data_IF_511644683071
#
_entry.id   IF_511644683071
#
_cell.length_a   1.000
_cell.length_b   1.000
_cell.length_c   1.000
_cell.angle_alpha   90.00
_cell.angle_beta   90.00
_cell.angle_gamma   90.00
#
_symmetry.space_group_name_H-M   'P 1'
#
loop_
_entity.id
_entity.type
_entity.pdbx_description
1 polymer ?
#
# COMPACT_ATOMS: atom_id res chain seq x y z
N UNK A 1 -2.01 2.24 -13.84
CA UNK A 1 -0.91 0.98 -13.93
C UNK A 1 -1.03 0.28 -15.25
N UNK A 2 -0.03 -0.57 -15.17
CA UNK A 2 -0.08 -1.03 -16.78
C UNK A 2 -1.37 -1.72 -16.82
N UNK A 3 -2.13 -2.09 -18.10
CA UNK A 3 -2.57 -2.96 -18.65
C UNK A 3 -2.54 -4.81 -18.31
N UNK A 4 -1.91 -5.15 -17.03
CA UNK A 4 -1.22 -7.15 -18.05
C UNK A 4 -1.73 -7.45 -18.01
N UNK A 5 -3.06 -7.79 -18.78
CA UNK A 5 -3.89 -8.76 -19.47
C UNK A 5 -3.59 -8.30 -20.72
N UNK A 6 -3.63 -7.05 -20.97
CA UNK A 6 -3.67 -6.27 -22.30
C UNK A 6 -2.05 -6.84 -23.26
N UNK A 7 -0.97 -6.40 -22.20
CA UNK A 7 0.37 -6.41 -22.84
C UNK A 7 0.38 -8.72 -22.80
N UNK A 8 -0.17 -9.34 -21.74
CA UNK A 8 -0.05 -10.60 -22.35
C UNK A 8 -0.63 -11.24 -23.55
N UNK A 9 -1.34 -10.62 -24.12
CA UNK A 9 -2.13 -10.97 -25.20
C UNK A 9 -0.94 -10.64 -26.51
N UNK A 10 0.00 -9.75 -26.31
CA UNK A 10 0.82 -9.49 -27.29
C UNK A 10 1.99 -10.25 -27.05
N UNK A 11 2.26 -10.98 -25.53
CA UNK A 11 3.54 -11.61 -25.10
C UNK A 11 4.71 -10.88 -24.60
N UNK A 12 3.79 -9.58 -24.31
CA UNK A 12 4.51 -8.48 -23.36
C UNK A 12 5.78 -7.46 -24.42
N UNK A 13 4.90 -7.43 -25.35
CA UNK A 13 6.30 -6.81 -26.79
C UNK A 13 6.72 -5.26 -26.34
N UNK A 14 6.08 -4.61 -25.68
CA UNK A 14 6.15 -3.71 -25.28
C UNK A 14 7.77 -3.28 -24.10
N UNK A 15 7.36 -4.66 -23.45
CA UNK A 15 8.13 -4.31 -22.23
C UNK A 15 9.82 -5.39 -22.69
N UNK A 16 9.34 -6.17 -23.73
CA UNK A 16 10.40 -6.66 -24.41
C UNK A 16 11.52 -5.85 -25.43
N UNK A 17 10.74 -4.92 -25.81
CA UNK A 17 11.10 -3.99 -26.89
C UNK A 17 12.10 -3.18 -25.79
N UNK A 18 11.36 -2.69 -24.97
CA UNK A 18 12.17 -2.34 -23.75
C UNK A 18 13.38 -2.18 -23.34
N UNK A 19 13.61 -3.69 -23.02
CA UNK A 19 14.68 -4.43 -22.29
C UNK A 19 15.79 -4.27 -23.33
N UNK A 20 15.50 -4.90 -24.69
CA UNK A 20 16.54 -5.18 -26.40
C UNK A 20 16.76 -3.69 -26.37
N UNK A 21 16.28 -2.15 -26.31
CA UNK A 21 16.46 -1.24 -26.83
C UNK A 21 17.92 -0.40 -25.35
N UNK A 22 17.39 -1.11 -23.89
CA UNK A 22 18.56 -0.75 -23.12
C UNK A 22 19.71 -1.68 -22.77
N UNK A 23 19.82 -2.63 -23.46
CA UNK A 23 20.07 -3.84 -24.26
C UNK A 23 21.59 -3.04 -25.06
N UNK A 24 21.16 -2.33 -25.95
CA UNK A 24 22.21 -1.40 -26.78
C UNK A 24 23.19 0.01 -25.64
N UNK A 25 23.14 0.09 -24.79
CA UNK A 25 23.85 0.99 -23.89
C UNK A 25 24.64 -0.14 -22.19
N UNK A 26 23.72 -1.00 -21.83
CA UNK A 26 24.15 -1.71 -20.71
C UNK A 26 24.12 -3.01 -20.54
N UNK A 27 24.97 -3.12 -19.51
CA UNK A 27 25.09 -4.47 -19.42
C UNK A 27 24.47 -5.35 -18.31
N UNK A 28 24.14 -4.30 -17.63
CA UNK A 28 22.58 -4.49 -16.60
C UNK A 28 21.44 -4.00 -16.22
N UNK A 29 20.75 -4.51 -15.68
CA UNK A 29 19.58 -3.16 -15.71
C UNK A 29 18.85 -3.88 -13.82
N UNK A 30 18.72 -2.47 -13.33
CA UNK A 30 17.79 -2.72 -12.10
C UNK A 30 16.57 -2.29 -11.99
N UNK A 31 15.78 -3.44 -12.63
CA UNK A 31 14.03 -2.81 -12.13
C UNK A 31 13.80 -2.89 -10.71
N UNK A 32 13.52 -1.20 -10.93
CA UNK A 32 13.19 -0.65 -9.68
C UNK A 32 11.69 -1.15 -9.38
N UNK A 33 11.53 -1.49 -8.37
CA UNK A 33 9.69 -1.98 -7.45
C UNK A 33 9.62 -3.53 -8.28
N UNK A 34 10.58 -4.42 -7.68
CA UNK A 34 10.32 -5.71 -8.81
C UNK A 34 8.87 -6.22 -8.65
N UNK A 35 8.29 -6.03 -7.37
CA UNK A 35 6.89 -6.38 -7.15
C UNK A 35 6.31 -5.87 -7.66
N UNK A 36 6.31 -4.77 -8.71
CA UNK A 36 5.43 -4.73 -9.81
C UNK A 36 4.84 -5.37 -10.69
N UNK A 37 5.88 -6.46 -10.98
CA UNK A 37 5.75 -7.55 -11.76
C UNK A 37 4.63 -8.87 -11.03
N UNK A 38 4.70 -8.78 -10.01
CA UNK A 38 4.25 -9.51 -9.13
C UNK A 38 2.30 -9.14 -9.02
N UNK A 39 2.52 -7.72 -8.35
CA UNK A 39 0.92 -7.32 -7.95
C UNK A 39 2.06 -5.74 -8.05
N UNK A 40 0.96 -4.68 -8.03
CA UNK A 40 0.81 -3.43 -8.23
C UNK A 40 0.03 -3.32 -7.20
N UNK A 41 -0.42 -2.11 -6.21
CA UNK A 41 -1.18 -1.14 -5.57
C UNK A 41 -1.80 -0.45 -6.47
N UNK A 42 -3.09 -0.59 -6.55
CA UNK A 42 -4.13 0.07 -7.10
C UNK A 42 -5.26 0.93 -6.21
N UNK A 43 -4.86 2.09 -6.88
CA UNK A 43 -6.14 3.01 -5.99
C UNK A 43 -6.94 3.96 -7.26
N UNK A 44 -8.50 4.23 -6.55
CA UNK A 44 -9.20 4.92 -8.15
C UNK A 44 -8.71 6.51 -7.79
N UNK A 45 -9.22 6.72 -9.12
CA UNK A 45 -8.47 8.25 -9.39
C UNK A 45 -8.75 8.87 -8.71
N UNK A 46 -9.56 9.26 -7.95
CA UNK A 46 -9.61 10.24 -7.15
C UNK A 46 -9.57 10.03 -5.71
N UNK A 47 -8.71 8.90 -5.29
CA UNK A 47 -7.65 8.94 -4.17
C UNK A 47 -6.17 9.59 -4.14
N UNK A 48 -6.31 10.53 -3.71
CA UNK A 48 -5.00 11.41 -3.12
C UNK A 48 -4.00 11.16 -2.57
N UNK A 49 -4.37 9.84 -0.84
CA UNK A 49 -3.72 9.32 0.03
C UNK A 49 -3.62 7.58 -0.31
N UNK A 50 -2.97 7.04 -0.31
CA UNK A 50 -2.39 5.64 -0.57
C UNK A 50 -3.35 4.64 0.51
N UNK A 51 -4.10 4.86 1.05
CA UNK A 51 -4.89 4.27 2.33
C UNK A 51 -5.91 3.35 1.40
N UNK A 52 -6.54 3.74 0.71
CA UNK A 52 -8.05 2.69 0.06
C UNK A 52 -7.47 2.40 -1.09
N UNK A 53 -6.64 1.79 -1.10
CA UNK A 53 -6.48 1.09 -2.17
C UNK A 53 -6.09 -0.92 -2.60
N UNK A 54 -5.95 -1.48 -3.42
CA UNK A 54 -6.20 -2.88 -3.06
C UNK A 54 -5.10 -3.37 -4.27
N UNK A 55 -4.29 -4.69 -4.18
CA UNK A 55 -3.00 -5.35 -5.00
C UNK A 55 -3.96 -5.57 -6.29
N UNK A 56 -3.21 -5.40 -7.46
CA UNK A 56 -3.71 -6.29 -8.52
C UNK A 56 -2.75 -7.01 -9.51
N UNK A 57 -2.86 -8.17 -9.93
CA UNK A 57 -3.60 -9.19 -9.75
C UNK A 57 -3.78 -9.01 -8.14
N UNK A 58 -4.69 -9.77 -7.74
CA UNK A 58 -5.45 -10.20 -6.67
C UNK A 58 -6.63 -10.93 -6.52
N UNK A 59 -6.71 -11.95 -5.55
CA UNK A 59 -8.18 -12.84 -5.03
C UNK A 59 -8.59 -11.89 -3.77
N UNK A 60 -9.76 -11.17 -4.27
CA UNK A 60 -10.38 -10.28 -3.35
C UNK A 60 -11.25 -11.35 -2.10
N UNK A 61 -11.64 -10.84 -1.60
CA UNK A 61 -12.48 -11.54 -0.39
C UNK A 61 -13.51 -11.44 -0.72
N UNK A 62 -14.23 -12.74 -1.35
CA UNK A 62 -15.40 -12.77 -1.42
C UNK A 62 -16.79 -12.48 -0.64
N UNK A 63 -17.87 -12.37 -0.61
CA UNK A 63 -19.46 -11.82 0.63
C UNK A 63 -19.16 -13.60 1.05
N UNK A 64 -19.11 -14.55 0.79
CA UNK A 64 -19.36 -15.62 1.40
C UNK A 64 -17.98 -16.22 2.69
N UNK A 65 -17.21 -15.18 1.96
CA UNK A 65 -15.90 -15.43 3.51
C UNK A 65 -16.90 -14.34 4.40
N UNK A 66 -17.08 -13.52 4.18
CA UNK A 66 -17.80 -12.25 5.08
C UNK A 66 -18.62 -12.95 5.54
N UNK A 67 -19.56 -13.84 5.45
CA UNK A 67 -20.75 -14.39 6.12
C UNK A 67 -20.67 -15.34 6.68
N UNK A 68 -20.02 -16.44 6.24
CA UNK A 68 -19.17 -17.12 6.96
C UNK A 68 -18.54 -16.82 8.41
N UNK A 69 -18.10 -15.62 8.49
CA UNK A 69 -17.27 -15.22 9.29
C UNK A 69 -18.53 -14.42 10.86
N UNK A 70 -19.87 -13.97 9.93
CA UNK A 70 -20.76 -13.39 10.50
C UNK A 70 -20.33 -12.25 10.34
N UNK A 71 -19.80 -11.16 9.77
CA UNK A 71 -20.05 -9.83 9.46
C UNK A 71 -20.38 -9.51 8.52
N UNK A 72 -21.76 -9.67 8.68
CA UNK A 72 -23.29 -9.32 7.80
C UNK A 72 -23.35 -7.74 7.87
N UNK A 73 -22.69 -6.73 8.67
CA UNK A 73 -22.60 -5.54 8.25
C UNK A 73 -21.88 -4.56 7.63
N UNK A 74 -22.13 -4.89 6.73
CA UNK A 74 -21.20 -4.43 4.87
C UNK A 74 -21.29 -3.13 5.04
N UNK A 75 -22.09 -2.36 5.71
CA UNK A 75 -22.59 -1.18 5.25
C UNK A 75 -21.53 -0.45 6.13
N UNK A 76 -21.90 -1.11 7.58
CA UNK A 76 -20.49 -0.22 8.80
C UNK A 76 -19.28 -0.56 8.69
N UNK A 77 -18.92 -1.43 7.38
CA UNK A 77 -17.60 -2.18 7.17
C UNK A 77 -16.80 -1.41 5.93
N UNK A 78 -17.58 -0.58 5.47
CA UNK A 78 -17.74 -0.04 4.12
C UNK A 78 -17.95 1.25 3.95
N UNK A 79 -18.79 1.99 4.65
CA UNK A 79 -18.83 3.63 4.25
C UNK A 79 -17.97 4.06 5.51
N UNK A 80 -17.25 5.16 5.24
CA UNK A 80 -16.59 6.03 6.17
C UNK A 80 -17.60 5.88 7.47
N UNK A 81 -17.05 5.96 8.88
CA UNK A 81 -17.46 5.88 10.06
C UNK A 81 -17.17 7.22 10.82
N UNK A 82 -18.12 8.16 10.65
CA UNK A 82 -17.98 9.69 10.84
C UNK A 82 -19.00 9.73 12.21
N UNK A 83 -18.63 10.27 12.88
CA UNK A 83 -19.43 10.29 14.36
C UNK A 83 -19.06 11.87 15.03
N UNK A 84 -20.13 12.29 15.84
CA UNK A 84 -19.97 13.53 16.69
C UNK A 84 -18.88 13.69 17.03
N UNK A 85 -18.78 12.70 18.58
CA UNK A 85 -17.55 12.47 19.10
C UNK A 85 -16.00 12.94 18.64
N UNK A 86 -15.97 11.57 17.41
CA UNK A 86 -14.79 11.29 16.52
C UNK A 86 -14.83 13.13 15.89
N UNK A 87 -15.26 14.10 15.69
CA UNK A 87 -15.04 15.27 15.14
C UNK A 87 -14.77 15.88 16.20
N UNK A 88 -15.32 16.12 16.91
CA UNK A 88 -15.34 17.03 18.50
C UNK A 88 -13.93 16.76 18.95
N UNK A 89 -13.25 15.33 18.95
CA UNK A 89 -12.12 15.45 19.68
C UNK A 89 -11.17 15.38 18.53
N UNK A 90 -11.10 15.34 16.90
CA UNK A 90 -10.26 16.18 15.99
C UNK A 90 -10.15 17.30 15.40
N UNK A 91 -11.11 18.24 16.03
CA UNK A 91 -11.53 19.40 15.51
C UNK A 91 -11.61 20.80 16.45
N UNK A 92 -11.94 20.07 17.90
CA UNK A 92 -12.34 20.93 18.84
C UNK A 92 -13.44 21.51 18.58
N UNK A 93 -13.67 22.85 19.06
CA UNK A 93 -14.30 23.96 18.87
C UNK A 93 -15.28 24.32 17.41
N UNK A 94 -14.00 23.85 16.61
CA UNK A 94 -14.93 24.49 15.61
C UNK A 94 -15.29 23.09 14.63
N UNK A 95 -15.66 21.87 15.13
CA UNK A 95 -15.84 20.46 14.23
C UNK A 95 -17.25 21.04 13.42
N UNK A 96 -18.14 22.10 14.23
CA UNK A 96 -19.55 22.41 13.50
C UNK A 96 -19.47 23.01 12.62
N UNK A 97 -18.58 23.69 12.19
CA UNK A 97 -18.70 24.68 10.67
C UNK A 97 -17.63 23.67 9.45
N UNK A 98 -16.86 22.70 10.15
CA UNK A 98 -16.82 21.49 8.86
C UNK A 98 -17.64 20.81 8.99
N UNK A 99 -18.92 20.13 9.57
CA UNK A 99 -19.62 19.32 9.59
C UNK A 99 -20.35 19.93 8.48
N UNK A 100 -21.32 21.18 8.60
CA UNK A 100 -22.37 22.38 8.04
C UNK A 100 -21.74 22.28 6.25
N UNK A 101 -20.31 22.10 6.69
CA UNK A 101 -20.18 22.66 4.96
C UNK A 101 -19.75 21.17 4.38
N UNK A 102 -19.46 19.81 4.98
CA UNK A 102 -19.13 18.85 3.86
C UNK A 102 -19.65 17.73 4.32
N UNK A 103 -20.68 17.63 5.48
CA UNK A 103 -21.37 16.50 6.05
C UNK A 103 -22.74 16.70 6.20
N UNK A 104 -23.60 16.05 6.37
CA UNK A 104 -25.04 15.62 5.68
C UNK A 104 -25.37 14.68 6.91
N UNK A 105 -26.80 14.96 7.62
CA UNK A 105 -26.91 13.75 9.09
C UNK A 105 -27.36 12.57 8.39
N UNK A 106 -26.60 11.17 8.90
CA UNK A 106 -27.03 9.57 8.03
C UNK A 106 -28.12 9.80 9.56
N UNK A 107 -28.53 8.31 9.41
CA UNK A 107 -29.08 7.40 9.93
C UNK A 107 -27.86 6.84 11.49
N UNK A 108 -28.99 7.02 12.64
CA UNK A 108 -28.65 6.80 14.00
C UNK A 108 -27.45 7.64 14.37
N UNK A 109 -27.29 9.00 14.09
CA UNK A 109 -26.59 9.94 14.42
C UNK A 109 -25.07 9.81 13.85
N UNK A 110 -24.56 9.28 12.34
CA UNK A 110 -23.87 9.08 11.87
C UNK A 110 -24.10 10.44 10.94
N UNK A 111 -22.83 11.00 10.31
CA UNK A 111 -22.61 11.44 9.36
C UNK A 111 -21.63 11.20 8.14
N UNK A 112 -22.61 11.69 7.03
CA UNK A 112 -22.08 10.89 5.53
C UNK A 112 -21.36 12.14 5.28
N UNK A 113 -20.45 12.48 3.95
CA UNK A 113 -20.34 13.36 2.68
C UNK A 113 -21.45 13.91 2.52
N UNK A 114 -21.18 15.06 1.32
CA UNK A 114 -22.16 15.73 0.66
C UNK A 114 -21.97 15.59 -0.71
N UNK A 115 -22.95 15.29 -1.22
CA UNK A 115 -22.60 15.13 -2.72
C UNK A 115 -21.81 16.02 -3.78
N UNK A 116 -20.70 15.73 -4.30
CA UNK A 116 -19.83 16.55 -4.74
C UNK A 116 -18.56 16.71 -3.57
N UNK A 117 -18.48 16.12 -2.44
CA UNK A 117 -17.42 16.62 -1.64
C UNK A 117 -17.09 15.36 -0.91
N UNK A 118 -17.81 13.98 -1.58
CA UNK A 118 -17.71 12.77 -1.30
C UNK A 118 -16.61 11.72 -1.67
N UNK A 119 -15.52 12.54 -2.25
CA UNK A 119 -14.02 12.10 -2.74
C UNK A 119 -12.74 12.56 -2.05
N UNK A 120 -11.61 12.07 -2.12
CA UNK A 120 -10.64 12.80 -1.58
C UNK A 120 -10.42 14.11 -2.25
N UNK A 121 -9.70 13.68 -3.82
CA UNK A 121 -9.82 14.73 -5.01
C UNK A 121 -10.89 15.97 -4.83
N UNK A 122 -12.26 15.73 -4.55
CA UNK A 122 -13.38 16.69 -4.25
C UNK A 122 -13.03 17.45 -2.73
N UNK A 123 -12.54 17.02 -1.83
CA UNK A 123 -12.39 17.64 -0.88
C UNK A 123 -10.80 18.54 -1.03
N UNK A 124 -10.04 17.92 -1.77
CA UNK A 124 -8.80 18.82 -2.03
C UNK A 124 -9.42 19.80 -2.90
N UNK A 125 -9.86 19.81 -3.16
CA UNK A 125 -10.50 20.69 -4.36
C UNK A 125 -11.32 21.59 -3.90
N UNK A 126 -12.00 21.44 -3.16
CA UNK A 126 -13.23 22.36 -1.94
C UNK A 126 -11.67 23.01 -1.18
N UNK A 127 -11.16 22.51 -0.22
CA UNK A 127 -10.84 23.31 0.06
C UNK A 127 -9.39 24.23 0.06
N UNK A 128 -9.02 24.19 -1.55
CA UNK A 128 -8.47 24.86 -2.37
C UNK A 128 -8.91 25.87 -2.92
N UNK A 129 -9.85 26.05 -3.38
CA UNK A 129 -11.15 26.57 -4.01
C UNK A 129 -11.68 28.06 -3.03
N UNK A 130 -12.07 27.26 -1.28
CA UNK A 130 -11.85 28.10 -0.40
C UNK A 130 -11.80 27.65 1.11
N UNK A 131 -10.34 28.01 1.26
CA UNK A 131 -9.79 27.57 2.64
C UNK A 131 -10.86 27.81 4.03
N UNK A 132 -10.73 26.61 4.49
CA UNK A 132 -11.70 26.66 5.62
C UNK A 132 -10.39 26.62 7.18
N UNK A 133 -10.27 27.73 7.81
CA UNK A 133 -9.39 27.65 8.87
C UNK A 133 -10.27 27.83 10.24
N UNK A 134 -10.16 27.43 11.11
CA UNK A 134 -10.60 26.94 12.17
C UNK A 134 -10.03 27.72 13.57
N UNK A 135 -10.75 27.70 14.96
CA UNK A 135 -9.83 29.13 15.69
C UNK A 135 -7.94 28.03 16.23
N UNK A 136 -8.29 26.33 16.38
CA UNK A 136 -7.49 25.67 16.59
C UNK A 136 -6.93 24.62 15.59
N UNK A 137 -7.36 24.94 14.05
CA UNK A 137 -6.34 24.19 13.19
C UNK A 137 -6.74 25.16 12.30
N UNK A 138 -5.68 25.34 11.23
CA UNK A 138 -5.42 25.51 9.77
C UNK A 138 -6.15 24.66 9.13
N UNK A 139 -5.90 25.26 7.22
CA UNK A 139 -6.51 24.38 6.61
C UNK A 139 -5.98 23.11 6.12
N UNK A 140 -4.54 23.01 6.49
CA UNK A 140 -3.75 21.80 6.71
C UNK A 140 -4.43 20.49 7.48
N UNK A 141 -4.85 20.84 8.64
CA UNK A 141 -5.17 20.17 9.50
C UNK A 141 -6.61 19.74 8.96
N UNK A 142 -7.47 20.53 8.75
CA UNK A 142 -8.85 20.55 8.58
C UNK A 142 -9.00 19.71 7.25
N UNK A 143 -7.80 19.61 6.12
CA UNK A 143 -7.76 18.63 5.18
C UNK A 143 -7.01 17.29 5.51
N UNK A 144 -6.38 17.36 6.51
CA UNK A 144 -6.25 15.66 6.78
C UNK A 144 -7.11 15.15 7.68
N UNK A 145 -8.12 15.63 8.50
CA UNK A 145 -9.05 15.52 9.05
C UNK A 145 -10.30 14.74 7.90
N UNK A 146 -10.62 15.20 7.19
CA UNK A 146 -11.23 15.22 6.44
C UNK A 146 -11.02 13.75 5.26
N UNK A 147 -10.10 13.92 5.02
CA UNK A 147 -9.20 12.51 4.24
C UNK A 147 -8.93 10.90 4.74
N UNK A 148 -8.89 11.32 6.33
CA UNK A 148 -8.94 10.52 7.85
C UNK A 148 -9.97 10.04 7.58
N UNK A 149 -10.90 10.92 7.84
CA UNK A 149 -12.87 10.35 7.65
C UNK A 149 -13.30 9.62 6.65
N UNK A 150 -12.97 10.12 5.38
CA UNK A 150 -13.32 9.60 4.20
C UNK A 150 -12.60 8.15 4.08
N UNK A 151 -11.30 7.74 4.76
CA UNK A 151 -10.47 6.96 4.56
C UNK A 151 -10.69 5.64 5.66
N UNK A 152 -11.96 6.58 7.45
CA UNK A 152 -12.27 5.92 8.04
C UNK A 152 -13.29 4.41 7.96
N UNK A 153 -12.89 3.76 7.25
CA UNK A 153 -13.57 2.26 7.20
C UNK A 153 -12.72 1.23 7.36
N UNK A 154 -13.39 -0.12 7.25
CA UNK A 154 -12.18 -1.02 7.66
C UNK A 154 -12.18 -1.81 5.99
N UNK A 155 -13.18 -2.12 4.98
CA UNK A 155 -13.53 -2.79 3.98
C UNK A 155 -13.72 -1.86 3.44
N UNK A 156 -13.25 -2.03 1.64
CA UNK A 156 -13.25 -1.23 0.26
C UNK A 156 -14.28 -2.33 -0.39
N UNK A 157 -15.27 -1.93 -1.29
CA UNK A 157 -16.25 -2.44 -2.28
C UNK A 157 -15.08 -2.23 -3.87
N UNK A 158 -15.57 -3.73 -4.13
CA UNK A 158 -14.87 -3.70 -5.37
C UNK A 158 -15.56 -2.79 -6.47
N UNK A 159 -15.21 -2.16 -7.79
CA UNK A 159 -16.11 -1.29 -8.05
C UNK A 159 -16.97 -1.84 -9.05
N UNK A 160 -16.47 -2.91 -9.89
CA UNK A 160 -17.35 -3.74 -10.60
C UNK A 160 -18.23 -4.87 -10.45
N UNK A 161 -17.88 -5.17 -8.86
CA UNK A 161 -18.64 -6.36 -8.18
C UNK A 161 -18.64 -5.58 -6.44
N UNK A 162 -19.92 -4.70 -6.08
CA UNK A 162 -19.48 -3.66 -4.66
C UNK A 162 -20.20 -4.79 -3.92
N UNK A 163 -21.35 -5.54 -4.23
CA UNK A 163 -22.01 -6.42 -3.37
C UNK A 163 -21.01 -7.77 -3.21
N UNK A 164 -20.27 -8.25 -3.88
CA UNK A 164 -20.16 -9.87 -4.10
C UNK A 164 -18.46 -9.93 -3.51
N UNK A 165 -17.61 -8.89 -3.80
CA UNK A 165 -16.12 -8.87 -3.63
C UNK A 165 -15.47 -7.31 -2.67
N UNK A 166 -14.73 -7.86 -1.97
CA UNK A 166 -14.14 -6.59 -1.19
C UNK A 166 -12.71 -7.06 -0.82
N UNK A 167 -12.10 -6.00 -0.16
CA UNK A 167 -10.88 -5.58 0.05
C UNK A 167 -10.53 -4.99 1.43
N UNK A 168 -9.66 -5.26 1.95
CA UNK A 168 -9.45 -4.87 3.71
C UNK A 168 -8.70 -3.43 3.24
N UNK A 169 -8.96 -2.24 4.33
CA UNK A 169 -8.18 -1.25 4.30
C UNK A 169 -6.71 -1.24 4.52
N UNK A 170 -5.74 -0.87 3.63
CA UNK A 170 -4.61 -0.73 4.30
C UNK A 170 -4.16 -0.50 5.89
N UNK A 171 -4.10 -1.18 6.66
CA UNK A 171 -3.51 -0.74 7.98
C UNK A 171 -4.91 -0.19 8.77
N UNK A 172 -5.96 -1.02 8.39
CA UNK A 172 -7.20 -0.41 9.37
C UNK A 172 -7.17 -0.54 10.41
N UNK A 173 -6.56 -1.21 11.43
CA UNK A 173 -6.03 -0.95 12.76
C UNK A 173 -6.13 0.47 13.25
N UNK A 174 -5.61 1.35 12.23
CA UNK A 174 -5.24 2.95 12.52
C UNK A 174 -6.82 3.50 12.93
N UNK A 175 -7.89 3.31 12.37
CA UNK A 175 -9.28 3.67 11.94
C UNK A 175 -10.17 3.80 13.49
N UNK A 176 -10.84 4.65 13.47
CA UNK A 176 -11.47 4.45 14.37
C UNK A 176 -12.91 3.66 14.06
N UNK A 177 -13.27 3.31 12.89
CA UNK A 177 -14.41 2.44 13.05
C UNK A 177 -13.37 1.35 13.18
N UNK A 178 -12.74 0.65 13.14
CA UNK A 178 -12.14 -0.56 13.79
C UNK A 178 -12.13 -0.41 14.92
N UNK A 179 -11.47 0.92 15.71
CA UNK A 179 -11.48 0.20 17.40
C UNK A 179 -12.76 0.14 17.74
N UNK A 180 -13.79 1.29 17.21
CA UNK A 180 -15.41 0.93 17.55
C UNK A 180 -16.15 -0.70 17.47
N UNK A 181 -15.55 -1.61 16.96
CA UNK A 181 -16.16 -2.66 16.25
C UNK A 181 -15.72 -3.79 17.83
N UNK A 182 -16.69 -4.10 18.00
CA UNK A 182 -16.68 -5.79 19.43
C UNK A 182 -15.27 -6.18 19.21
N UNK A 183 -14.43 -7.01 20.12
CA UNK A 183 -12.93 -7.63 20.26
C UNK A 183 -13.38 -8.87 19.08
N UNK A 184 -14.63 -9.50 18.76
CA UNK A 184 -14.63 -10.40 17.89
C UNK A 184 -14.52 -10.16 16.72
N UNK A 185 -15.10 -9.39 16.18
CA UNK A 185 -14.98 -8.24 14.90
C UNK A 185 -13.83 -8.11 14.62
N UNK A 186 -13.39 -7.44 15.53
CA UNK A 186 -11.91 -7.34 15.44
C UNK A 186 -10.79 -7.82 14.98
N UNK A 187 -10.73 -8.83 15.61
CA UNK A 187 -9.87 -10.40 15.35
C UNK A 187 -10.33 -10.71 14.10
N UNK A 188 -11.87 -11.13 13.64
CA UNK A 188 -11.86 -11.32 12.71
C UNK A 188 -11.46 -10.49 11.63
N UNK A 189 -11.32 -9.65 11.25
CA UNK A 189 -11.63 -8.35 10.46
C UNK A 189 -10.13 -8.14 9.95
N UNK A 190 -8.87 -8.88 11.20
CA UNK A 190 -7.54 -8.76 10.98
C UNK A 190 -6.89 -10.04 10.22
N UNK A 191 -7.66 -10.98 11.06
CA UNK A 191 -7.28 -12.18 10.35
C UNK A 191 -7.73 -12.44 8.67
N UNK A 192 -8.33 -11.77 8.56
CA UNK A 192 -8.79 -11.32 7.00
C UNK A 192 -7.79 -10.74 6.55
N UNK A 193 -7.54 -9.57 7.02
CA UNK A 193 -6.53 -8.57 6.61
C UNK A 193 -5.38 -9.61 6.59
N UNK A 194 -4.59 -10.05 7.03
CA UNK A 194 -3.29 -10.94 7.39
C UNK A 194 -3.69 -12.14 6.12
N UNK A 195 -4.46 -12.91 5.91
CA UNK A 195 -5.03 -13.47 4.75
C UNK A 195 -4.63 -12.89 3.35
N UNK A 196 -5.55 -11.70 3.49
CA UNK A 196 -5.17 -11.35 2.42
C UNK A 196 -4.02 -10.44 1.90
N UNK A 197 -3.78 -9.92 2.94
CA UNK A 197 -1.74 -9.01 2.73
C UNK A 197 -0.72 -10.71 2.03
N UNK A 198 -1.38 -11.47 2.78
CA UNK A 198 -0.19 -13.29 3.17
C UNK A 198 -0.68 -14.01 2.01
N UNK A 199 -0.93 -15.51 2.49
CA UNK A 199 -1.00 -16.54 2.16
C UNK A 199 -2.06 -16.70 0.97
N UNK A 200 -3.64 -15.74 0.96
CA UNK A 200 -4.41 -16.18 -0.13
C UNK A 200 -3.46 -15.59 -1.39
N UNK A 201 -2.77 -14.72 -1.36
CA UNK A 201 -2.32 -14.30 -2.47
C UNK A 201 -0.75 -15.14 -3.02
N UNK A 202 -0.50 -15.86 -2.49
CA UNK A 202 1.09 -16.59 -2.48
C UNK A 202 0.94 -17.25 -4.07
N UNK A 203 0.58 -17.98 -4.40
CA UNK A 203 -0.20 -18.67 -5.55
C UNK A 203 -0.15 -18.06 -6.86
N UNK A 204 -1.15 -17.00 -6.70
CA UNK A 204 -1.16 -16.36 -7.72
C UNK A 204 -0.21 -15.27 -7.85
N UNK A 205 0.62 -14.77 -6.94
CA UNK A 205 1.87 -13.71 -7.22
C UNK A 205 2.86 -14.23 -7.34
N UNK A 206 3.55 -15.58 -6.89
CA UNK A 206 4.32 -16.74 -7.37
C UNK A 206 4.01 -16.85 -9.54
N UNK A 207 3.14 -17.11 -10.01
CA UNK A 207 2.52 -17.25 -10.91
C UNK A 207 3.00 -15.91 -12.06
N UNK A 208 2.40 -15.40 -11.39
CA UNK A 208 2.07 -14.00 -12.52
C UNK A 208 3.51 -13.29 -12.03
N UNK A 209 4.44 -12.96 -11.50
CA UNK A 209 5.92 -12.61 -11.25
C UNK A 209 6.99 -13.24 -12.08
N UNK A 210 5.85 -14.72 -11.88
CA UNK A 210 7.55 -15.72 -12.86
C UNK A 210 6.82 -15.68 -14.60
N UNK A 211 5.87 -15.52 -14.59
CA UNK A 211 5.10 -15.51 -16.56
C UNK A 211 5.72 -13.93 -17.34
N UNK A 212 5.43 -12.92 -16.15
CA UNK A 212 6.38 -11.66 -16.71
C UNK A 212 7.96 -11.02 -16.52
N UNK A 213 8.18 -11.84 -15.36
CA UNK A 213 9.64 -11.72 -14.93
C UNK A 213 10.16 -12.53 -16.26
N UNK A 214 9.77 -13.86 -16.89
CA UNK A 214 10.47 -14.77 -17.70
C UNK A 214 10.13 -13.91 -18.92
N UNK A 215 9.36 -13.19 -19.42
CA UNK A 215 8.90 -12.47 -20.48
C UNK A 215 10.03 -11.63 -20.77
N UNK A 216 10.23 -10.78 -20.14
CA UNK A 216 11.30 -9.55 -19.65
C UNK A 216 12.51 -10.60 -20.33
N UNK A 217 13.18 -11.83 -19.16
CA UNK A 217 14.32 -12.27 -19.15
C UNK A 217 15.18 -13.31 -20.48
N UNK A 218 13.84 -13.78 -21.09
CA UNK A 218 13.93 -14.25 -22.20
C UNK A 218 14.02 -13.08 -23.36
N UNK A 219 14.47 -11.84 -22.93
CA UNK A 219 14.30 -10.81 -24.00
C UNK A 219 15.69 -10.08 -24.53
N UNK A 220 15.97 -10.53 -23.68
CA UNK A 220 17.80 -9.35 -23.83
C UNK A 220 18.61 -10.18 -23.00
N UNK A 221 19.76 -10.02 -23.45
CA UNK A 221 20.82 -10.54 -22.50
C UNK A 221 21.67 -9.75 -20.96
N UNK A 222 20.92 -8.44 -21.03
CA UNK A 222 21.28 -7.52 -19.92
C UNK A 222 20.93 -8.84 -18.47
N UNK A 223 22.01 -8.39 -17.49
CA UNK A 223 21.92 -9.02 -16.17
C UNK A 223 20.86 -7.90 -15.55
N UNK A 224 20.09 -9.02 -15.19
CA UNK A 224 18.78 -8.29 -14.65
C UNK A 224 19.28 -8.63 -12.96
N UNK A 225 18.63 -7.23 -12.33
CA UNK A 225 18.52 -7.50 -11.02
C UNK A 225 17.48 -6.62 -10.09
N UNK A 226 16.91 -7.11 -9.27
CA UNK A 226 15.61 -6.66 -8.71
C UNK A 226 15.68 -5.66 -7.83
N UNK A 227 14.92 -4.53 -7.33
CA UNK A 227 14.55 -3.48 -6.13
C UNK A 227 13.49 -4.35 -5.66
N UNK A 228 13.79 -5.04 -4.34
CA UNK A 228 13.35 -5.79 -3.97
C UNK A 228 12.95 -5.62 -2.22
N UNK A 229 13.31 -4.34 -2.18
CA UNK A 229 13.23 -3.76 -0.91
C UNK A 229 11.82 -3.76 -0.04
N UNK A 230 11.49 -3.62 1.25
CA UNK A 230 10.04 -3.66 1.89
C UNK A 230 9.43 -5.07 2.35
N UNK A 231 8.37 -4.73 2.27
CA UNK A 231 7.71 -6.18 2.98
C UNK A 231 7.11 -6.58 1.93
N UNK A 232 7.99 -8.02 1.48
CA UNK A 232 7.93 -9.01 0.62
C UNK A 232 6.82 -10.35 0.90
N UNK A 233 5.93 -10.57 -0.23
CA UNK A 233 5.10 -11.65 -0.12
C UNK A 233 6.07 -13.11 -0.32
N UNK A 234 6.08 -14.31 0.84
CA UNK A 234 7.26 -15.24 0.61
C UNK A 234 7.41 -15.71 -0.81
N UNK A 235 6.47 -15.96 -1.43
CA UNK A 235 7.16 -16.39 -2.67
C UNK A 235 7.81 -15.45 -3.50
N UNK A 236 8.59 -13.85 -3.72
CA UNK A 236 9.17 -13.32 -4.14
C UNK A 236 10.62 -13.74 -3.82
N UNK A 237 11.23 -13.57 -2.61
CA UNK A 237 12.83 -14.16 -2.67
C UNK A 237 12.77 -15.34 -3.62
N UNK A 238 11.35 -16.50 -3.49
CA UNK A 238 11.89 -17.86 -3.45
C UNK A 238 11.68 -17.36 -5.96
N UNK A 239 11.24 -16.71 -6.51
CA UNK A 239 10.96 -16.54 -8.11
C UNK A 239 11.96 -15.94 -8.26
N UNK A 240 12.55 -14.79 -7.49
CA UNK A 240 13.67 -13.80 -8.00
C UNK A 240 15.37 -15.12 -8.02
N UNK A 241 15.01 -16.10 -6.78
CA UNK A 241 16.10 -17.07 -6.91
C UNK A 241 16.09 -18.07 -8.18
N UNK A 242 14.93 -18.57 -8.37
CA UNK A 242 14.42 -19.26 -9.54
C UNK A 242 15.41 -19.13 -10.86
N UNK A 243 14.61 -17.69 -11.04
CA UNK A 243 15.41 -17.02 -12.34
C UNK A 243 16.77 -16.40 -12.57
N UNK A 244 17.23 -16.23 -11.07
CA UNK A 244 18.72 -15.97 -11.04
C UNK A 244 18.81 -14.66 -11.33
N UNK A 245 17.84 -13.69 -10.69
CA UNK A 245 17.60 -12.15 -10.50
C UNK A 245 18.26 -11.64 -9.33
N UNK A 246 19.27 -11.21 -8.74
CA UNK A 246 19.77 -11.03 -7.68
C UNK A 246 19.16 -10.09 -7.27
N UNK A 247 18.65 -10.26 -5.88
CA UNK A 247 17.88 -9.38 -5.52
C UNK A 247 19.14 -7.89 -4.41
N UNK A 248 18.34 -7.01 -3.66
CA UNK A 248 19.42 -5.37 -3.43
C UNK A 248 19.47 -5.77 -1.52
N UNK A 249 20.70 -5.98 -1.27
CA UNK A 249 20.80 -5.92 0.13
C UNK A 249 21.54 -4.80 0.56
N UNK A 250 20.53 -4.11 1.50
CA UNK A 250 21.65 -3.14 2.25
C UNK A 250 21.07 -3.18 4.04
N UNK A 251 22.15 -3.01 4.33
CA UNK A 251 22.22 -3.64 6.02
C UNK A 251 21.63 -2.76 6.93
N UNK A 252 20.77 -1.91 6.48
CA UNK A 252 20.14 -0.84 7.60
C UNK A 252 18.51 -0.93 6.88
N UNK A 253 18.27 -1.62 6.50
CA UNK A 253 16.50 -1.65 5.95
C UNK A 253 16.55 -3.07 6.15
N UNK A 254 15.06 -3.24 6.49
CA UNK A 254 14.50 -4.79 7.16
C UNK A 254 15.03 -5.78 5.96
N UNK A 255 15.15 -6.01 4.76
CA UNK A 255 15.72 -6.47 4.15
C UNK A 255 17.37 -6.84 3.90
N UNK A 256 17.97 -5.64 4.12
CA UNK A 256 19.21 -6.23 4.92
C UNK A 256 19.70 -6.95 5.78
N UNK A 257 19.85 -7.43 6.81
CA UNK A 257 20.84 -8.18 8.13
C UNK A 257 22.02 -8.13 7.83
N UNK A 258 22.99 -8.59 8.41
CA UNK A 258 24.49 -9.03 8.29
C UNK A 258 24.76 -9.34 6.95
N UNK A 259 25.78 -8.72 6.67
CA UNK A 259 26.38 -9.02 5.14
C UNK A 259 26.87 -10.34 5.35
N UNK A 260 27.34 -11.01 6.18
CA UNK A 260 27.67 -12.36 6.22
C UNK A 260 26.84 -13.67 6.12
N UNK A 261 25.46 -12.97 5.93
CA UNK A 261 24.06 -13.83 5.65
C UNK A 261 23.81 -13.39 4.30
N UNK A 262 24.23 -12.65 3.37
CA UNK A 262 23.52 -12.48 1.96
C UNK A 262 23.64 -13.14 1.54
N UNK A 263 22.57 -13.76 0.42
CA UNK A 263 22.77 -14.81 -0.11
C UNK A 263 23.70 -14.48 -1.62
N UNK A 264 24.19 -15.63 -2.36
CA UNK A 264 25.10 -15.39 -3.24
C UNK A 264 24.73 -14.62 -4.13
N UNK A 265 23.71 -14.30 -4.45
CA UNK A 265 22.95 -13.82 -5.75
C UNK A 265 22.59 -12.73 -5.05
N UNK A 266 23.22 -11.79 -4.52
CA UNK A 266 23.22 -10.13 -4.29
C UNK A 266 23.70 -8.91 -4.72
N UNK A 267 22.58 -8.29 -5.00
CA UNK A 267 23.35 -6.70 -5.32
C UNK A 267 23.48 -6.10 -4.02
N UNK A 268 25.23 -6.05 -3.05
CA UNK A 268 25.23 -5.57 -1.75
C UNK A 268 25.47 -4.00 -2.06
N UNK A 269 24.48 -3.33 -1.56
CA UNK A 269 25.05 -1.49 -1.46
C UNK A 269 25.30 -1.31 0.12
N UNK A 270 25.67 -0.19 0.29
CA UNK A 270 25.59 0.30 1.31
C UNK A 270 24.71 1.61 1.79
N UNK A 271 24.16 2.02 0.65
CA UNK A 271 23.19 3.21 0.40
C UNK A 271 22.59 2.96 -0.71
N UNK A 272 21.50 3.22 -1.25
CA UNK A 272 20.86 3.85 -2.46
C UNK A 272 21.05 5.17 -2.46
N UNK A 273 20.57 5.94 -3.75
CA UNK A 273 20.05 7.70 -3.84
C UNK A 273 18.52 7.73 -3.20
N UNK A 274 17.92 7.24 -2.71
CA UNK A 274 17.00 7.53 -1.84
C UNK A 274 17.16 7.55 -0.63
N UNK A 275 18.23 7.34 0.14
CA UNK A 275 18.95 7.22 1.41
C UNK A 275 20.22 7.97 1.22
N UNK A 276 20.46 8.56 2.83
CA UNK A 276 21.28 9.93 3.62
C UNK A 276 22.42 8.38 3.16
N UNK A 277 23.52 9.09 2.46
CA UNK A 277 24.86 8.58 2.75
C UNK A 277 25.41 7.91 4.21
N UNK A 278 26.11 6.80 3.65
CA UNK A 278 26.43 6.44 4.85
C UNK A 278 27.19 6.57 6.46
N UNK A 279 27.58 7.99 5.98
CA UNK A 279 28.62 8.59 6.59
C UNK A 279 27.69 9.69 7.31
N UNK A 280 26.87 10.35 6.39
CA UNK A 280 25.97 11.30 6.82
C UNK A 280 25.03 10.45 8.27
N UNK A 281 23.88 9.62 7.57
CA UNK A 281 23.34 8.26 8.27
C UNK A 281 24.31 8.21 10.03
N UNK A 282 25.38 7.49 9.81
CA UNK A 282 26.30 7.04 10.82
C UNK A 282 26.89 8.44 11.82
N UNK A 283 26.76 9.26 11.39
CA UNK A 283 27.18 10.89 12.18
C UNK A 283 25.63 10.96 13.09
N UNK A 284 24.65 11.06 12.28
CA UNK A 284 23.52 11.36 13.00
C UNK A 284 22.57 10.18 14.19
N UNK A 285 23.34 8.94 14.38
CA UNK A 285 23.10 8.72 15.12
C UNK A 285 23.69 8.56 16.61
N UNK A 286 23.05 8.27 17.71
CA UNK A 286 23.55 8.64 18.94
C UNK A 286 24.31 7.02 19.41
N UNK A 287 24.77 7.23 20.61
CA UNK A 287 26.16 5.74 20.77
C UNK A 287 25.22 4.94 21.10
N UNK A 288 23.83 5.00 21.31
CA UNK A 288 23.21 3.96 21.56
C UNK A 288 22.83 3.34 20.07
N UNK A 289 22.31 3.90 19.20
CA UNK A 289 22.29 4.03 18.01
C UNK A 289 23.44 3.16 16.61
N UNK A 290 24.54 3.87 17.03
CA UNK A 290 25.90 3.30 16.65
C UNK A 290 26.36 2.10 17.14
N UNK A 291 26.20 1.70 18.41
CA UNK A 291 26.12 0.11 18.79
C UNK A 291 25.16 -0.70 18.00
N UNK A 292 24.14 -0.24 18.03
CA UNK A 292 22.99 -1.31 17.52
C UNK A 292 23.26 -1.85 16.23
N UNK A 293 23.41 -0.70 15.40
CA UNK A 293 23.73 -0.70 13.81
C UNK A 293 25.39 -1.25 13.83
N UNK A 294 26.20 -1.11 14.47
CA UNK A 294 27.57 -1.75 14.54
C UNK A 294 27.00 -4.01 15.10
N UNK A 295 26.46 -3.80 15.39
CA UNK A 295 26.19 -5.19 16.49
C UNK A 295 25.40 -5.72 14.95
N UNK A 296 24.51 -5.64 14.59
CA UNK A 296 23.41 -5.82 13.05
C UNK A 296 24.69 -5.90 12.24
N UNK A 297 25.37 -5.60 11.97
CA UNK A 297 26.33 -5.10 10.59
C UNK A 297 27.50 -6.44 10.72
N UNK A 298 27.66 -6.77 11.61
CA UNK A 298 28.31 -7.73 12.46
C UNK A 298 28.10 -9.34 12.58
N UNK A 299 26.74 -9.10 12.87
CA UNK A 299 25.80 -10.35 13.00
C UNK A 299 25.99 -11.69 14.46
#
# INVERSE_FOLDING_TARGET
>A
AYDWERMARDGFAWWRARVRWLARRWHGVRVDHVLGFFRMWELAGHCVVGLAGRFSPCHAIPKEDLDAQGLWDRQRLCEPYIRRHLLERRLGAGWEAVADRFLEQGPHGAFKFRAGVDTEAAVVESLARDPLALPDADSNKVLAVLLSALNDRCLLRDERQPEERFYPRFELWNTDSFAELGPDWQRKLRDLHDGYLGWRQEGLFESTGRERLRALQSSTSLLLTGEDLGPLPACVPKVLADLAIPGLRIPRVAAGGPPARYPYLSVACTSTHDMAPLAAWWEGLDDAGRRAAWAEFRG
#
